data_IF_816125073950
#
_entry.id   IF_816125073950
#
_cell.length_a   1.000
_cell.length_b   1.000
_cell.length_c   1.000
_cell.angle_alpha   90.00
_cell.angle_beta   90.00
_cell.angle_gamma   90.00
#
_symmetry.space_group_name_H-M   'P 1'
#
loop_
_entity.id
_entity.type
_entity.pdbx_description
1 polymer ?
#
# COMPACT_ATOMS: atom_id res chain seq x y z
N UNK A 1 13.86 -53.73 -39.93
CA UNK A 1 14.50 -52.20 -39.32
C UNK A 1 13.47 -51.73 -38.73
N UNK A 2 13.46 -51.90 -37.33
CA UNK A 2 12.77 -51.10 -36.18
C UNK A 2 12.95 -49.64 -36.43
N UNK A 3 12.29 -48.66 -36.93
CA UNK A 3 12.04 -47.38 -36.62
C UNK A 3 11.47 -46.86 -35.62
N UNK A 4 12.47 -46.97 -34.04
CA UNK A 4 12.09 -46.09 -33.29
C UNK A 4 12.68 -44.80 -33.44
N UNK A 5 11.48 -43.87 -33.16
CA UNK A 5 11.07 -42.92 -32.24
C UNK A 5 11.65 -41.99 -31.89
N UNK A 6 10.63 -40.49 -32.15
CA UNK A 6 11.00 -39.32 -32.14
C UNK A 6 9.73 -38.44 -31.96
N UNK A 7 9.81 -38.36 -30.62
CA UNK A 7 8.04 -37.67 -30.18
C UNK A 7 8.62 -36.26 -30.19
N UNK A 8 8.53 -35.18 -31.03
CA UNK A 8 9.66 -34.06 -30.75
C UNK A 8 9.16 -33.63 -29.68
N UNK A 9 9.92 -32.87 -28.67
CA UNK A 9 10.01 -32.39 -27.54
C UNK A 9 9.55 -31.27 -28.09
N UNK A 10 8.07 -30.59 -27.29
CA UNK A 10 7.94 -29.28 -26.77
C UNK A 10 8.52 -29.07 -26.53
N UNK A 11 9.12 -28.12 -27.50
CA UNK A 11 10.06 -27.08 -26.70
C UNK A 11 9.13 -25.78 -26.14
N UNK A 12 9.22 -25.39 -24.81
CA UNK A 12 8.53 -24.40 -24.83
C UNK A 12 8.85 -23.02 -24.99
N UNK A 13 7.74 -22.64 -25.73
CA UNK A 13 7.90 -21.38 -25.93
C UNK A 13 8.07 -20.34 -25.15
N UNK A 14 9.17 -19.70 -24.98
CA UNK A 14 9.77 -19.01 -24.06
C UNK A 14 8.67 -17.91 -24.11
N UNK A 15 7.92 -17.25 -22.85
CA UNK A 15 7.35 -16.17 -23.03
C UNK A 15 7.91 -15.05 -23.29
N UNK A 16 8.07 -14.02 -24.49
CA UNK A 16 8.51 -13.38 -24.86
C UNK A 16 8.37 -12.07 -24.14
N UNK A 17 8.65 -12.19 -22.76
CA UNK A 17 9.03 -11.57 -21.96
C UNK A 17 10.21 -10.80 -21.52
N UNK A 18 10.56 -9.44 -21.57
CA UNK A 18 11.88 -8.99 -21.66
C UNK A 18 12.55 -9.19 -20.64
N UNK A 19 13.97 -9.39 -20.18
CA UNK A 19 14.79 -9.19 -18.97
C UNK A 19 14.83 -8.08 -18.39
N UNK A 20 14.47 -7.86 -17.09
CA UNK A 20 14.68 -6.55 -16.14
C UNK A 20 15.44 -5.68 -16.53
N UNK A 21 17.28 -6.14 -17.12
CA UNK A 21 18.36 -5.30 -17.50
C UNK A 21 17.98 -4.50 -18.78
N UNK A 22 16.58 -5.33 -19.58
CA UNK A 22 16.41 -4.42 -20.89
C UNK A 22 15.41 -3.82 -20.96
N UNK A 23 14.46 -3.67 -19.98
CA UNK A 23 13.86 -2.89 -19.44
C UNK A 23 14.32 -1.40 -18.23
N UNK A 24 14.27 -0.45 -19.05
CA UNK A 24 14.15 0.73 -17.79
C UNK A 24 13.89 1.24 -16.89
N UNK A 25 14.62 1.23 -15.44
CA UNK A 25 13.58 1.66 -14.56
C UNK A 25 13.17 3.18 -14.10
N UNK A 26 11.72 2.78 -13.80
CA UNK A 26 11.06 4.38 -14.25
C UNK A 26 11.28 5.08 -12.38
N UNK A 27 9.98 5.67 -12.19
CA UNK A 27 10.62 6.57 -10.91
C UNK A 27 9.59 5.44 -9.69
N UNK A 28 10.57 5.46 -8.40
CA UNK A 28 9.82 4.80 -6.86
C UNK A 28 8.77 4.69 -6.79
N UNK A 29 7.77 4.05 -6.15
CA UNK A 29 6.74 3.82 -5.76
C UNK A 29 6.74 3.18 -4.51
N UNK A 30 5.32 4.18 -3.30
CA UNK A 30 5.22 3.53 -2.21
C UNK A 30 5.18 1.92 -1.69
N UNK A 31 4.63 1.16 -3.35
CA UNK A 31 4.38 -0.19 -3.20
C UNK A 31 5.76 -0.88 -3.78
N UNK A 32 6.59 -0.88 -3.91
CA UNK A 32 8.15 -0.79 -4.20
C UNK A 32 8.78 -1.96 -3.10
N UNK A 33 8.20 -3.00 -3.63
CA UNK A 33 9.07 -4.25 -2.27
C UNK A 33 9.27 -5.60 -3.47
N UNK A 34 9.11 -6.98 -2.44
CA UNK A 34 8.72 -7.94 -2.76
C UNK A 34 7.54 -8.49 -2.28
N UNK A 35 6.62 -9.01 -3.52
CA UNK A 35 5.40 -9.51 -3.38
C UNK A 35 4.89 -11.34 -3.99
N UNK A 36 3.78 -11.33 -2.87
CA UNK A 36 3.40 -13.18 -3.35
C UNK A 36 2.23 -12.79 -3.81
N UNK A 37 2.21 -13.45 -5.14
CA UNK A 37 0.82 -13.79 -5.91
C UNK A 37 -0.07 -15.05 -5.21
N UNK A 38 -0.93 -14.37 -4.66
CA UNK A 38 -1.33 -15.59 -3.75
C UNK A 38 -2.28 -16.48 -4.43
N UNK A 39 -2.35 -16.73 -5.44
CA UNK A 39 -3.16 -17.36 -6.43
C UNK A 39 -2.02 -19.14 -6.50
N UNK A 40 -0.73 -18.73 -7.07
CA UNK A 40 0.23 -19.44 -6.91
C UNK A 40 1.66 -19.42 -6.46
N UNK A 41 1.54 -18.64 -5.17
CA UNK A 41 2.30 -18.66 -4.02
C UNK A 41 3.77 -18.03 -4.78
N UNK A 42 3.86 -17.40 -5.70
CA UNK A 42 4.43 -17.00 -6.13
C UNK A 42 5.69 -15.45 -5.79
N UNK A 43 6.80 -15.00 -6.30
CA UNK A 43 7.12 -13.89 -5.31
C UNK A 43 7.23 -13.23 -7.33
N UNK A 44 7.06 -11.90 -7.21
CA UNK A 44 7.50 -11.06 -7.91
C UNK A 44 7.71 -9.77 -7.37
N UNK A 45 8.97 -9.02 -7.93
CA UNK A 45 9.43 -7.76 -6.92
C UNK A 45 8.94 -6.48 -8.34
N UNK A 46 8.13 -5.68 -7.06
CA UNK A 46 7.23 -4.21 -7.74
C UNK A 46 9.05 -3.18 -7.33
N UNK A 47 9.35 -2.89 -8.67
CA UNK A 47 10.51 -1.61 -8.41
C UNK A 47 10.65 -0.75 -9.70
N UNK A 48 9.97 0.43 -9.05
CA UNK A 48 10.51 1.49 -10.24
C UNK A 48 9.61 1.18 -11.26
N UNK A 49 7.63 0.84 -11.03
CA UNK A 49 7.17 1.46 -12.55
C UNK A 49 7.54 -0.02 -13.15
N UNK A 50 8.05 -0.87 -12.48
CA UNK A 50 8.10 -2.49 -13.18
C UNK A 50 8.06 -3.63 -12.55
N UNK A 51 7.60 -5.07 -12.73
CA UNK A 51 7.36 -5.89 -11.91
C UNK A 51 8.09 -7.26 -12.23
N UNK A 52 9.00 -7.80 -12.06
CA UNK A 52 10.01 -8.84 -12.25
C UNK A 52 9.87 -10.08 -11.63
N UNK A 53 9.62 -11.19 -12.47
CA UNK A 53 9.67 -12.35 -11.13
C UNK A 53 10.87 -12.96 -10.39
N UNK A 54 10.13 -12.93 -9.11
CA UNK A 54 12.00 -13.79 -8.20
C UNK A 54 11.79 -15.00 -8.17
N UNK A 55 10.63 -15.77 -8.27
CA UNK A 55 10.28 -17.36 -8.15
C UNK A 55 10.33 -17.46 -9.78
N UNK A 56 10.33 -19.03 -10.44
CA UNK A 56 9.63 -19.22 -11.57
C UNK A 56 8.40 -19.98 -11.40
N UNK A 57 7.96 -20.04 -12.33
CA UNK A 57 6.84 -20.64 -12.92
C UNK A 57 6.44 -20.91 -14.12
N UNK A 58 5.45 -21.73 -14.22
CA UNK A 58 4.79 -22.22 -15.39
C UNK A 58 3.44 -21.19 -15.74
N UNK A 59 3.39 -20.58 -16.76
CA UNK A 59 2.26 -19.86 -16.99
C UNK A 59 1.21 -20.81 -17.72
N UNK A 60 -0.50 -20.50 -17.62
CA UNK A 60 -1.17 -21.55 -18.68
C UNK A 60 -0.67 -22.73 -19.12
N UNK A 61 0.23 -23.32 -18.77
CA UNK A 61 0.86 -25.07 -19.06
C UNK A 61 2.08 -24.81 -20.27
N UNK A 62 1.99 -23.76 -20.55
CA UNK A 62 2.35 -23.32 -21.76
C UNK A 62 3.89 -22.66 -21.64
N UNK A 63 4.07 -21.86 -21.17
CA UNK A 63 5.34 -21.13 -21.45
C UNK A 63 6.20 -20.35 -19.52
N UNK A 64 7.47 -20.95 -19.80
CA UNK A 64 7.86 -21.07 -18.18
C UNK A 64 8.68 -19.29 -18.03
N UNK A 65 8.07 -18.66 -16.88
CA UNK A 65 8.36 -17.20 -16.49
C UNK A 65 9.63 -17.92 -15.58
N UNK A 66 10.77 -17.37 -16.14
CA UNK A 66 12.08 -17.40 -15.27
C UNK A 66 12.41 -15.98 -14.53
N UNK A 67 13.15 -16.07 -12.78
CA UNK A 67 13.50 -15.07 -12.46
C UNK A 67 14.09 -14.00 -13.13
N UNK A 68 13.54 -12.70 -12.88
CA UNK A 68 13.96 -11.71 -13.91
C UNK A 68 13.27 -11.40 -14.88
N UNK A 69 12.63 -11.87 -15.45
CA UNK A 69 11.78 -11.87 -16.71
C UNK A 69 10.82 -10.70 -16.30
N UNK A 70 10.28 -9.37 -16.90
CA UNK A 70 9.50 -8.69 -16.67
C UNK A 70 8.03 -9.01 -16.68
N UNK A 71 7.15 -9.34 -15.89
CA UNK A 71 5.76 -10.00 -15.89
C UNK A 71 4.70 -8.63 -15.87
N UNK A 72 5.14 -7.29 -15.52
CA UNK A 72 4.44 -6.61 -15.47
C UNK A 72 5.08 -4.81 -15.95
N UNK A 73 4.83 -4.15 -16.65
CA UNK A 73 5.12 -2.77 -16.97
C UNK A 73 4.43 -1.44 -16.76
N UNK A 74 5.12 -0.61 -16.90
CA UNK A 74 4.25 0.80 -16.28
C UNK A 74 3.36 0.90 -15.39
N UNK A 75 3.87 0.49 -14.35
CA UNK A 75 3.37 0.62 -13.00
C UNK A 75 3.44 2.21 -12.62
N UNK A 76 1.83 2.62 -12.25
CA UNK A 76 1.88 4.13 -12.30
C UNK A 76 0.82 4.43 -11.37
N UNK A 77 0.68 5.10 -10.12
CA UNK A 77 0.44 5.32 -9.24
C UNK A 77 -0.93 6.20 -9.90
N UNK A 78 -1.95 6.27 -9.98
CA UNK A 78 -3.15 6.90 -10.67
C UNK A 78 -4.07 8.13 -9.39
N UNK A 79 -4.02 7.38 -8.13
CA UNK A 79 -4.59 7.91 -7.22
C UNK A 79 -3.91 7.40 -5.70
N UNK A 80 -4.52 7.94 -4.48
CA UNK A 80 -4.22 6.79 -3.26
C UNK A 80 -4.18 6.22 -3.59
N UNK A 81 -3.66 4.86 -2.99
CA UNK A 81 -3.47 3.18 -2.85
C UNK A 81 -4.50 2.87 -3.97
N UNK A 82 -4.17 3.62 -5.26
CA UNK A 82 -4.31 3.32 -6.54
C UNK A 82 -3.44 3.20 -7.91
N UNK A 83 -3.10 2.02 -8.16
CA UNK A 83 -1.95 2.07 -9.21
C UNK A 83 -2.21 1.22 -10.58
N UNK A 84 -1.93 1.93 -11.74
CA UNK A 84 -2.57 1.25 -13.11
C UNK A 84 -0.94 0.54 -13.70
N UNK A 85 -1.36 -0.96 -14.12
CA UNK A 85 -0.35 -2.02 -14.83
C UNK A 85 -0.68 -2.38 -15.92
N UNK A 86 0.47 -2.48 -16.87
CA UNK A 86 0.19 -3.54 -17.92
C UNK A 86 0.89 -4.83 -17.94
N UNK A 87 -0.23 -6.16 -17.44
CA UNK A 87 0.34 -7.10 -17.52
C UNK A 87 0.88 -8.22 -18.53
N UNK A 88 2.09 -8.22 -18.30
CA UNK A 88 2.47 -8.84 -19.70
C UNK A 88 2.13 -10.85 -20.28
N UNK A 89 2.12 -11.10 -18.54
CA UNK A 89 1.61 -12.27 -19.20
C UNK A 89 0.13 -12.81 -19.11
N UNK A 90 -0.51 -11.88 -19.01
CA UNK A 90 -2.49 -11.49 -19.18
C UNK A 90 -2.80 -11.19 -20.49
N UNK A 91 -1.68 -10.15 -20.81
CA UNK A 91 -1.58 -9.46 -21.89
C UNK A 91 -2.68 -8.66 -21.87
N UNK A 92 -2.79 -7.49 -20.61
CA UNK A 92 -3.94 -6.92 -20.80
C UNK A 92 -3.56 -5.67 -19.87
N UNK A 93 -4.31 -4.53 -19.43
CA UNK A 93 -4.37 -3.95 -18.93
C UNK A 93 -4.47 -4.09 -17.18
N UNK A 94 -4.00 -3.72 -16.25
CA UNK A 94 -4.61 -4.29 -14.28
C UNK A 94 -4.82 -2.80 -13.84
N UNK A 95 -5.39 -3.34 -12.18
CA UNK A 95 -5.36 -2.21 -11.47
C UNK A 95 -4.99 -3.06 -10.34
N UNK A 96 -3.89 -2.26 -9.55
CA UNK A 96 -3.28 -2.60 -7.75
C UNK A 96 -4.14 -1.49 -6.94
N UNK A 97 -4.95 -1.88 -6.17
CA UNK A 97 -5.32 -1.37 -5.46
C UNK A 97 -5.17 -1.74 -3.59
N UNK A 98 -4.24 -0.64 -2.79
CA UNK A 98 -3.61 -0.79 -1.59
C UNK A 98 -4.70 -1.14 -0.46
N UNK A 99 -4.86 -2.08 0.06
CA UNK A 99 -5.98 -2.49 1.02
C UNK A 99 -5.29 -2.07 2.44
N UNK A 100 -6.27 -1.63 3.34
CA UNK A 100 -5.99 -1.57 4.61
C UNK A 100 -4.65 -2.47 5.71
N UNK A 101 -4.35 -3.34 5.10
CA UNK A 101 -3.33 -4.63 5.70
C UNK A 101 -2.35 -4.20 5.40
N UNK A 102 -2.57 -3.37 4.07
CA UNK A 102 -1.13 -3.30 3.51
C UNK A 102 -0.59 -4.01 1.85
N UNK A 103 -1.99 -5.26 1.54
CA UNK A 103 -1.78 -6.15 0.57
C UNK A 103 -2.73 -5.10 -0.81
N UNK A 104 -2.26 -6.16 -1.99
CA UNK A 104 -2.41 -5.00 -3.17
C UNK A 104 -3.68 -6.30 -3.50
N UNK A 105 -4.69 -5.55 -3.49
CA UNK A 105 -5.77 -5.95 -4.82
C UNK A 105 -5.70 -5.77 -6.21
N UNK A 106 -5.34 -7.09 -6.72
CA UNK A 106 -5.43 -7.10 -8.41
C UNK A 106 -6.13 -7.51 -9.15
N UNK A 107 -6.73 -6.82 -10.08
CA UNK A 107 -7.78 -6.92 -11.08
C UNK A 107 -6.96 -6.54 -12.66
N UNK A 108 -6.87 -7.78 -13.66
CA UNK A 108 -6.16 -7.31 -14.85
C UNK A 108 -7.55 -8.08 -15.76
N UNK A 109 -7.51 -6.98 -17.18
CA UNK A 109 -8.55 -7.37 -18.11
C UNK A 109 -7.44 -8.16 -18.87
N UNK A 110 -7.64 -9.11 -18.64
CA UNK A 110 -6.54 -10.56 -19.39
C UNK A 110 -7.46 -11.06 -20.79
N UNK A 111 -6.34 -11.38 -22.05
CA UNK A 111 -6.57 -11.67 -23.18
C UNK A 111 -7.65 -12.89 -23.07
N UNK A 112 -7.64 -13.68 -22.28
CA UNK A 112 -8.49 -15.05 -21.89
C UNK A 112 -9.74 -14.61 -21.07
N UNK A 113 -10.18 -13.38 -20.40
CA UNK A 113 -11.18 -12.61 -19.39
C UNK A 113 -10.11 -12.38 -18.47
N UNK A 114 -10.91 -11.49 -17.64
CA UNK A 114 -11.02 -11.02 -16.39
C UNK A 114 -10.29 -11.69 -15.27
N UNK A 115 -8.81 -11.59 -14.50
CA UNK A 115 -8.54 -12.31 -13.78
C UNK A 115 -8.53 -11.41 -12.14
N UNK A 116 -8.66 -11.78 -10.86
CA UNK A 116 -8.73 -10.93 -9.21
C UNK A 116 -7.53 -11.88 -8.70
N UNK A 117 -6.84 -11.41 -8.00
CA UNK A 117 -6.04 -11.87 -7.28
C UNK A 117 -5.54 -11.53 -6.26
N UNK A 118 -5.27 -11.28 -4.98
CA UNK A 118 -3.87 -10.46 -4.34
C UNK A 118 -2.37 -10.22 -4.40
N UNK A 119 -1.77 -9.49 -4.04
CA UNK A 119 -0.23 -9.32 -3.67
C UNK A 119 -0.08 -9.30 -2.23
N UNK A 120 0.36 -10.35 -1.83
CA UNK A 120 0.49 -10.43 -0.44
C UNK A 120 1.65 -10.08 0.33
N UNK A 121 2.21 -8.47 1.01
CA UNK A 121 3.65 -7.83 1.39
C UNK A 121 4.37 -8.98 1.68
N UNK A 122 5.88 -9.11 1.09
CA UNK A 122 6.60 -10.15 1.73
C UNK A 122 8.00 -9.08 2.27
N UNK A 123 8.36 -7.85 1.77
CA UNK A 123 8.94 -7.20 1.38
C UNK A 123 9.28 -5.73 1.05
N UNK A 124 8.97 -4.44 1.62
CA UNK A 124 8.86 -3.25 1.37
C UNK A 124 10.35 -2.72 1.25
N UNK A 125 10.82 -1.94 -0.24
CA UNK A 125 11.84 -1.27 -0.22
C UNK A 125 11.77 0.08 0.90
N UNK A 126 10.67 0.72 0.80
CA UNK A 126 10.05 1.77 1.55
C UNK A 126 9.07 1.41 2.40
N UNK A 127 9.21 0.79 3.77
CA UNK A 127 7.83 0.67 4.94
C UNK A 127 7.04 2.23 5.33
N UNK A 128 8.42 3.21 5.22
CA UNK A 128 7.54 4.45 5.46
C UNK A 128 6.59 5.42 5.30
N UNK A 129 6.91 5.42 3.57
CA UNK A 129 6.08 5.68 2.43
C UNK A 129 5.04 4.82 1.98
N UNK A 130 5.11 3.40 2.67
CA UNK A 130 4.22 1.99 1.79
C UNK A 130 3.19 3.15 3.16
N UNK A 131 3.43 2.93 4.51
CA UNK A 131 2.53 3.13 5.63
C UNK A 131 2.28 4.68 5.39
N UNK A 132 2.28 5.34 5.52
CA UNK A 132 1.85 6.85 4.95
C UNK A 132 0.75 6.70 3.60
N UNK A 133 0.73 5.88 2.61
CA UNK A 133 -0.33 5.43 1.69
C UNK A 133 -1.12 4.65 2.38
N UNK A 134 -1.12 3.85 3.66
CA UNK A 134 -2.16 2.92 4.18
C UNK A 134 -2.30 3.94 4.76
N UNK A 135 -1.83 4.77 5.67
CA UNK A 135 -2.86 5.87 6.53
C UNK A 135 -3.81 6.74 5.64
N UNK A 136 -3.24 7.39 4.31
CA UNK A 136 -3.73 7.89 3.33
C UNK A 136 -5.14 7.43 3.11
N UNK A 137 -4.63 5.81 2.63
CA UNK A 137 -6.42 5.40 2.02
C UNK A 137 -7.26 5.35 3.37
N UNK A 138 -7.08 4.72 4.83
CA UNK A 138 -7.42 4.69 5.67
C UNK A 138 -8.29 6.06 6.11
N UNK A 139 -8.06 6.66 5.90
CA UNK A 139 -8.03 8.29 6.35
C UNK A 139 -7.45 8.32 7.71
N UNK A 140 -6.81 7.63 8.31
CA UNK A 140 -6.03 7.50 9.40
C UNK A 140 -5.02 8.53 9.49
N UNK A 141 -5.45 10.50 9.35
CA UNK A 141 -4.08 11.28 9.59
C UNK A 141 -3.26 10.88 11.04
N UNK A 142 -2.81 9.79 11.52
CA UNK A 142 -2.12 9.49 12.56
C UNK A 142 -0.62 9.41 12.94
N UNK A 143 0.19 10.45 11.83
CA UNK A 143 1.45 10.70 12.01
C UNK A 143 1.71 12.31 11.29
N UNK A 144 1.24 12.83 11.81
CA UNK A 144 1.52 14.66 11.59
C UNK A 144 2.53 14.90 12.86
N UNK A 145 3.71 14.67 12.77
CA UNK A 145 4.60 15.34 13.70
C UNK A 145 4.32 16.35 14.40
N UNK A 146 3.87 16.22 15.47
CA UNK A 146 3.54 18.03 16.18
C UNK A 146 4.32 18.77 15.43
N UNK A 147 4.04 19.69 14.57
CA UNK A 147 4.86 21.18 14.65
C UNK A 147 4.82 21.78 15.91
N UNK A 148 5.94 22.21 16.38
CA UNK A 148 5.71 22.73 17.79
C UNK A 148 5.50 24.24 17.65
N UNK A 149 4.02 24.65 18.00
CA UNK A 149 3.56 25.69 17.83
C UNK A 149 4.55 26.66 19.46
N UNK A 150 5.45 27.38 18.76
CA UNK A 150 6.03 28.08 20.17
C UNK A 150 5.35 29.04 20.25
N UNK A 151 4.85 28.45 20.95
CA UNK A 151 3.40 30.33 21.26
C UNK A 151 4.91 30.60 22.16
N UNK A 152 5.65 31.58 22.02
CA UNK A 152 6.24 32.74 22.94
C UNK A 152 5.24 33.39 23.41
N UNK A 153 6.49 33.70 25.23
CA UNK A 153 5.62 34.28 26.21
C UNK A 153 5.82 35.63 26.38
N UNK A 154 5.11 36.53 26.58
CA UNK A 154 5.28 37.65 27.11
C UNK A 154 5.87 38.70 26.25
N UNK A 155 5.08 40.46 26.12
CA UNK A 155 3.84 40.52 26.96
C UNK A 155 3.29 42.01 26.20
N UNK A 156 2.56 42.97 27.48
CA UNK A 156 1.43 44.16 27.11
C UNK A 156 2.24 44.68 25.96
N UNK A 157 0.84 45.65 25.80
CA UNK A 157 0.56 47.18 26.38
C UNK A 157 -0.89 47.21 25.30
N UNK A 158 -1.93 47.75 26.04
CA UNK A 158 -2.90 48.63 26.66
C UNK A 158 -3.42 48.96 24.94
N UNK A 159 -5.07 49.22 25.11
CA UNK A 159 -5.85 49.85 25.95
C UNK A 159 -7.31 50.06 25.22
N UNK A 160 -8.04 50.34 26.54
CA UNK A 160 -9.49 50.97 26.56
C UNK A 160 -10.67 50.06 25.40
N UNK A 161 -11.25 49.64 26.03
CA UNK A 161 -12.68 50.30 26.77
C UNK A 161 -14.25 49.28 26.81
N UNK A 162 -14.60 49.46 28.20
CA UNK A 162 -15.84 49.70 28.75
C UNK A 162 -16.61 48.69 28.78
N UNK A 163 -17.58 48.23 29.70
CA UNK A 163 -18.72 47.60 30.43
C UNK A 163 -19.48 46.09 29.93
N UNK A 164 -19.48 45.48 31.33
CA UNK A 164 -20.42 44.58 31.21
C UNK A 164 -21.58 45.02 32.03
N UNK A 165 -22.40 44.78 31.89
CA UNK A 165 -23.11 43.45 32.60
C UNK A 165 -24.03 42.73 32.12
N UNK A 166 -24.09 41.13 32.00
CA UNK A 166 -25.66 40.49 32.16
C UNK A 166 -25.40 39.22 32.63
N UNK A 167 -25.58 38.16 33.17
CA UNK A 167 -25.15 36.71 33.46
C UNK A 167 -25.75 35.72 32.58
N UNK A 168 -25.25 34.49 32.67
CA UNK A 168 -25.88 33.28 32.65
C UNK A 168 -24.83 32.66 32.54
N UNK A 169 -24.59 32.11 33.86
CA UNK A 169 -24.49 30.70 34.52
C UNK A 169 -25.29 29.33 33.59
N UNK A 170 -23.94 28.78 32.96
CA UNK A 170 -24.37 27.28 32.47
C UNK A 170 -23.16 26.35 32.59
N UNK A 171 -23.04 25.16 32.89
CA UNK A 171 -22.40 24.41 34.03
C UNK A 171 -21.04 24.18 33.11
N UNK A 172 -20.28 23.85 33.94
CA UNK A 172 -18.85 22.99 33.83
C UNK A 172 -18.83 21.72 32.70
N UNK A 173 -18.70 21.67 31.29
CA UNK A 173 -18.62 20.58 30.54
C UNK A 173 -17.37 20.06 30.97
N UNK A 174 -17.03 18.84 31.45
CA UNK A 174 -16.09 18.18 32.46
C UNK A 174 -14.89 18.05 31.48
N UNK A 175 -14.12 18.50 32.73
CA UNK A 175 -12.38 18.59 32.29
C UNK A 175 -11.96 17.29 31.27
N UNK A 176 -11.16 18.41 30.01
CA UNK A 176 -10.28 17.34 29.28
C UNK A 176 -9.39 16.93 30.45
N UNK A 177 -9.67 15.40 30.78
CA UNK A 177 -8.66 14.71 31.67
C UNK A 177 -7.06 14.33 30.64
N UNK A 178 -6.08 15.22 30.85
CA UNK A 178 -4.80 14.89 30.35
C UNK A 178 -4.72 13.45 30.40
N UNK A 179 -4.78 12.91 28.96
CA UNK A 179 -3.85 11.51 28.52
C UNK A 179 -2.76 11.15 28.96
N UNK A 180 -2.03 12.48 28.99
CA UNK A 180 -0.73 11.94 29.04
C UNK A 180 -0.04 11.94 30.42
N UNK A 181 -1.13 11.46 31.21
CA UNK A 181 -1.24 11.18 32.90
C UNK A 181 -1.81 10.30 33.45
N UNK A 182 -2.20 9.41 32.11
CA UNK A 182 -2.79 8.02 32.98
C UNK A 182 -2.31 7.23 32.60
N UNK A 183 -2.16 6.15 33.83
CA UNK A 183 -1.35 4.82 34.33
C UNK A 183 -1.37 3.96 33.15
N UNK A 184 -2.99 3.74 32.76
CA UNK A 184 -3.91 2.83 31.82
C UNK A 184 -5.19 3.35 31.10
N UNK A 185 -4.80 3.18 29.70
CA UNK A 185 -5.78 3.52 28.63
C UNK A 185 -6.96 2.74 28.40
N UNK A 186 -7.76 2.29 28.82
CA UNK A 186 -9.34 1.72 28.06
C UNK A 186 -9.86 2.63 26.53
N UNK A 187 -10.69 1.37 26.40
CA UNK A 187 -11.92 2.21 25.35
C UNK A 187 -13.06 2.06 25.59
N UNK A 188 -14.10 3.36 26.19
CA UNK A 188 -15.21 3.20 26.06
C UNK A 188 -16.08 2.52 25.60
N UNK A 189 -16.60 1.33 25.63
CA UNK A 189 -17.46 0.35 24.90
C UNK A 189 -19.04 0.93 24.32
N UNK A 190 -19.25 2.20 25.03
CA UNK A 190 -20.57 2.85 24.82
C UNK A 190 -20.09 4.30 23.58
N UNK A 191 -19.13 4.35 23.24
CA UNK A 191 -18.97 5.85 22.98
C UNK A 191 -17.58 5.60 21.53
N UNK A 192 -16.70 4.33 22.21
CA UNK A 192 -15.55 4.35 21.32
C UNK A 192 -14.48 4.72 22.07
N UNK A 193 -14.68 5.79 23.18
CA UNK A 193 -13.30 7.09 22.95
C UNK A 193 -12.55 6.24 23.87
N UNK A 194 -11.15 6.80 23.54
CA UNK A 194 -10.35 6.46 24.80
C UNK A 194 -10.37 6.89 26.33
N UNK A 195 -10.33 6.67 27.35
CA UNK A 195 -10.59 6.45 28.70
C UNK A 195 -9.29 6.43 29.36
N UNK A 196 -9.28 7.01 30.46
CA UNK A 196 -8.56 6.85 31.59
C UNK A 196 -8.87 5.53 32.73
N UNK A 197 -8.51 4.44 32.90
CA UNK A 197 -8.78 3.66 33.50
C UNK A 197 -7.73 3.50 34.79
N UNK A 198 -7.48 4.84 35.61
CA UNK A 198 -6.70 5.05 37.12
C UNK A 198 -8.24 4.58 38.18
N UNK A 199 -7.57 3.33 38.82
CA UNK A 199 -8.85 2.82 39.51
C UNK A 199 -8.34 4.00 40.95
#
# INVERSE_FOLDING_TARGET
MSIFGGFPSMAQIQAQLPHKDEVPAGKALPIDGVWMISTIGKRVRIERGRGYAVDSWLHLFLFSIQPGMVVNLNIKQTATGTFTVDDLPLQGPGTLKLTPEGNLDVTVDGALGPVAFQLIRQQVDDPEALQAEIDAVTGSSANAKPSLRITSPNDDSSSSDRAAPSGQERPASGDAVSLAKCKELGVDTKTGGVICLDN
#
